data_IF_770264649952
#
_entry.id   IF_770264649952
#
_cell.length_a   1.000
_cell.length_b   1.000
_cell.length_c   1.000
_cell.angle_alpha   90.00
_cell.angle_beta   90.00
_cell.angle_gamma   90.00
#
_symmetry.space_group_name_H-M   'P 1'
#
loop_
_entity.id
_entity.type
_entity.pdbx_description
1 polymer ?
#
# COMPACT_ATOMS: atom_id res chain seq x y z
N UNK A 1 101.16 -11.62 31.45
CA UNK A 1 100.93 -12.58 30.69
C UNK A 1 100.43 -12.96 31.26
N UNK A 2 99.28 -13.64 30.41
CA UNK A 2 98.24 -14.32 30.63
C UNK A 2 97.01 -13.84 30.97
N UNK A 3 96.11 -13.24 31.48
CA UNK A 3 94.68 -12.91 32.14
C UNK A 3 93.23 -14.02 30.95
N UNK A 4 92.88 -14.90 31.84
CA UNK A 4 91.56 -15.72 31.36
C UNK A 4 90.92 -14.69 32.29
N UNK A 5 89.71 -14.13 31.50
CA UNK A 5 88.63 -14.08 31.75
C UNK A 5 87.05 -14.36 30.71
N UNK A 6 86.53 -14.83 31.65
CA UNK A 6 85.13 -15.77 31.36
C UNK A 6 84.66 -15.26 30.41
N UNK A 7 83.86 -16.24 29.77
CA UNK A 7 82.44 -16.12 28.99
C UNK A 7 81.48 -15.53 29.50
N UNK A 8 80.36 -14.57 28.77
CA UNK A 8 79.47 -13.69 29.19
C UNK A 8 78.18 -15.18 29.25
N UNK A 9 77.21 -15.81 29.94
CA UNK A 9 76.06 -16.85 29.64
C UNK A 9 75.11 -15.94 28.69
N UNK A 10 74.71 -17.25 28.11
CA UNK A 10 73.62 -16.73 27.02
C UNK A 10 71.79 -16.42 27.85
N UNK A 11 71.30 -15.70 27.01
CA UNK A 11 69.91 -15.51 27.91
C UNK A 11 69.06 -16.49 27.54
N UNK A 12 68.19 -16.89 29.07
CA UNK A 12 66.85 -17.69 29.40
C UNK A 12 66.24 -17.76 28.06
N UNK A 13 65.65 -18.89 27.85
CA UNK A 13 63.99 -19.10 26.51
C UNK A 13 63.23 -18.36 27.32
N UNK A 14 62.41 -17.59 27.03
CA UNK A 14 60.70 -17.20 27.43
C UNK A 14 60.14 -18.60 26.87
N UNK A 15 59.04 -19.41 27.62
CA UNK A 15 57.99 -20.17 27.54
C UNK A 15 57.40 -19.63 26.40
N UNK A 16 57.25 -20.49 25.46
CA UNK A 16 56.61 -20.62 24.64
C UNK A 16 54.87 -20.70 24.75
N UNK A 17 54.14 -19.79 24.99
CA UNK A 17 52.54 -19.94 25.28
C UNK A 17 51.49 -20.85 24.22
N UNK A 18 50.76 -22.00 24.13
CA UNK A 18 50.37 -22.51 23.90
C UNK A 18 49.29 -21.49 23.43
N UNK A 19 49.21 -21.64 21.71
CA UNK A 19 47.67 -21.68 21.14
C UNK A 19 46.79 -21.87 21.50
N UNK A 20 45.73 -21.52 21.85
CA UNK A 20 44.03 -21.41 22.00
C UNK A 20 43.61 -22.34 20.52
N UNK A 21 43.26 -23.77 20.31
CA UNK A 21 42.64 -24.09 19.60
C UNK A 21 40.95 -23.57 19.01
N UNK A 22 40.85 -23.10 17.51
CA UNK A 22 39.59 -22.58 18.22
C UNK A 22 38.56 -24.11 17.55
N UNK A 23 37.37 -24.02 17.69
CA UNK A 23 36.38 -25.10 17.40
C UNK A 23 36.00 -24.41 16.41
N UNK A 24 35.43 -25.35 15.11
CA UNK A 24 34.97 -24.89 14.03
C UNK A 24 33.62 -24.71 14.25
N UNK A 25 32.92 -23.82 13.76
CA UNK A 25 32.18 -22.84 14.09
C UNK A 25 30.75 -23.88 13.56
N UNK A 26 30.03 -24.00 14.69
CA UNK A 26 28.73 -24.47 14.46
C UNK A 26 27.68 -23.42 13.52
N UNK A 27 27.56 -24.01 12.43
CA UNK A 27 26.53 -23.54 11.44
C UNK A 27 24.99 -23.79 11.81
N UNK A 28 24.85 -22.94 12.57
CA UNK A 28 22.89 -22.77 12.92
C UNK A 28 22.51 -22.76 11.23
N UNK A 29 21.50 -23.20 10.91
CA UNK A 29 20.50 -23.41 9.92
C UNK A 29 20.11 -22.07 10.00
N UNK A 30 19.94 -20.91 8.47
CA UNK A 30 19.17 -19.74 9.33
C UNK A 30 17.48 -20.54 9.21
N UNK A 31 16.89 -19.42 9.98
CA UNK A 31 15.69 -19.25 10.10
C UNK A 31 14.61 -19.65 8.56
N UNK A 32 14.42 -20.86 7.98
CA UNK A 32 13.26 -20.16 7.33
C UNK A 32 12.42 -19.49 7.28
N UNK A 33 12.26 -18.27 6.69
CA UNK A 33 11.15 -16.96 7.06
C UNK A 33 10.09 -17.89 5.73
N UNK A 34 9.42 -18.24 6.77
CA UNK A 34 7.59 -18.31 5.96
C UNK A 34 7.00 -17.23 6.13
N UNK A 35 6.61 -16.46 4.35
CA UNK A 35 5.71 -15.39 4.37
C UNK A 35 4.65 -15.87 4.84
N UNK A 36 3.85 -15.54 5.54
CA UNK A 36 2.62 -15.42 5.44
C UNK A 36 1.86 -15.65 4.35
N UNK A 37 0.86 -16.86 4.16
CA UNK A 37 -0.48 -16.34 2.85
C UNK A 37 -0.48 -14.66 2.83
N UNK A 38 -1.07 -14.71 1.56
CA UNK A 38 -1.77 -13.25 1.51
C UNK A 38 -3.30 -13.26 2.27
N UNK A 39 -3.64 -12.04 2.76
CA UNK A 39 -4.83 -11.79 3.33
C UNK A 39 -6.05 -11.71 1.91
N UNK A 40 -6.87 -12.66 1.74
CA UNK A 40 -7.74 -12.26 1.08
C UNK A 40 -8.43 -11.76 0.66
N UNK A 41 -9.50 -11.01 -0.01
CA UNK A 41 -10.00 -10.34 -0.27
C UNK A 41 -11.50 -10.12 -1.16
N UNK A 42 -12.31 -10.98 -0.88
CA UNK A 42 -12.91 -11.60 -1.98
C UNK A 42 -14.35 -10.14 -1.91
N UNK A 43 -14.35 -9.90 -3.81
CA UNK A 43 -15.32 -8.87 -3.97
C UNK A 43 -16.05 -8.81 -5.50
N UNK A 44 -17.16 -8.50 -5.12
CA UNK A 44 -18.11 -8.26 -6.66
C UNK A 44 -18.18 -6.65 -7.29
N UNK A 45 -18.20 -6.83 -7.99
CA UNK A 45 -18.73 -5.60 -8.90
C UNK A 45 -20.18 -5.67 -9.63
N UNK A 46 -20.35 -4.54 -9.07
CA UNK A 46 -22.09 -3.83 -10.04
C UNK A 46 -21.69 -2.83 -10.65
N UNK A 47 -22.06 -2.24 -11.86
CA UNK A 47 -22.38 -1.05 -12.16
C UNK A 47 -24.01 -0.99 -12.22
N UNK A 48 -24.55 0.33 -11.87
CA UNK A 48 -25.80 0.80 -11.50
C UNK A 48 -26.02 1.98 -12.74
N UNK A 49 -25.11 2.24 -14.03
CA UNK A 49 -25.04 3.11 -14.44
C UNK A 49 -25.73 2.27 -16.14
N UNK A 50 -26.24 2.77 -16.97
CA UNK A 50 -26.46 2.50 -18.35
C UNK A 50 -26.19 3.14 -19.17
N UNK A 51 -25.47 4.24 -19.32
CA UNK A 51 -24.52 4.82 -20.46
C UNK A 51 -23.20 4.50 -20.85
N UNK A 52 -22.59 4.59 -22.07
CA UNK A 52 -21.44 4.20 -22.61
C UNK A 52 -19.75 4.20 -22.19
N UNK A 53 -20.28 5.69 -21.27
CA UNK A 53 -18.53 5.93 -21.31
C UNK A 53 -18.46 5.20 -19.35
N UNK A 54 -19.06 4.90 -19.01
CA UNK A 54 -19.37 3.44 -17.90
C UNK A 54 -19.02 2.39 -18.19
N UNK A 55 -19.09 1.48 -19.02
CA UNK A 55 -18.95 0.47 -19.68
C UNK A 55 -17.86 -0.32 -19.47
N UNK A 56 -16.74 0.22 -19.54
CA UNK A 56 -15.21 -0.21 -18.96
C UNK A 56 -14.78 -0.46 -17.68
N UNK A 57 -16.28 -0.16 -16.71
CA UNK A 57 -16.00 -0.37 -15.42
C UNK A 57 -15.42 -1.22 -14.45
N UNK A 58 -16.22 -2.52 -15.04
CA UNK A 58 -15.71 -3.97 -14.27
C UNK A 58 -14.36 -4.11 -15.06
N UNK A 59 -13.82 -3.99 -16.38
CA UNK A 59 -12.57 -3.87 -16.84
C UNK A 59 -11.31 -3.06 -15.91
N UNK A 60 -11.86 -1.72 -15.81
CA UNK A 60 -11.21 -0.94 -14.74
C UNK A 60 -10.35 -1.53 -13.54
N UNK A 61 -11.98 -1.91 -13.04
CA UNK A 61 -11.48 -2.37 -11.57
C UNK A 61 -10.86 -3.85 -11.36
N UNK A 62 -11.02 -4.72 -12.34
CA UNK A 62 -10.07 -5.89 -12.30
C UNK A 62 -8.75 -5.42 -12.52
N UNK A 63 -8.48 -4.84 -13.73
CA UNK A 63 -7.31 -4.98 -14.13
C UNK A 63 -6.26 -3.45 -13.41
N UNK A 64 -7.07 -2.98 -12.43
CA UNK A 64 -6.64 -1.86 -11.45
C UNK A 64 -6.34 -2.83 -10.40
N UNK A 65 -6.76 -3.83 -9.75
CA UNK A 65 -6.64 -4.78 -8.20
C UNK A 65 -5.86 -5.85 -8.72
N UNK A 66 -5.51 -6.07 -10.21
CA UNK A 66 -4.37 -7.45 -10.38
C UNK A 66 -3.46 -7.16 -10.76
N UNK A 67 -3.17 -5.47 -10.80
CA UNK A 67 -1.96 -4.76 -11.09
C UNK A 67 -1.05 -4.88 -10.21
N UNK A 68 0.35 -5.08 -10.10
CA UNK A 68 1.45 -5.28 -9.29
C UNK A 68 1.64 -3.88 -8.45
N UNK A 69 1.56 -2.76 -9.48
CA UNK A 69 1.70 -1.62 -8.45
C UNK A 69 0.45 -1.28 -7.41
N UNK A 70 -0.18 -1.97 -7.29
CA UNK A 70 -1.82 -1.85 -6.72
C UNK A 70 -0.80 -2.52 -5.16
N UNK A 71 -2.51 -2.61 -4.70
CA UNK A 71 -2.22 -3.56 -3.52
C UNK A 71 -1.93 -5.18 -3.30
N UNK A 72 -1.58 -5.47 -4.28
CA UNK A 72 -1.40 -6.46 -4.59
C UNK A 72 0.29 -6.83 -4.25
N UNK A 73 0.78 -5.53 -4.50
CA UNK A 73 2.06 -5.53 -3.18
C UNK A 73 2.30 -5.44 -2.08
N UNK A 74 1.26 -5.18 -1.57
CA UNK A 74 1.05 -5.12 0.23
C UNK A 74 0.61 -6.27 0.57
N UNK A 75 0.88 -7.78 0.03
CA UNK A 75 0.36 -9.27 0.43
C UNK A 75 -1.20 -9.20 0.48
N UNK A 76 -2.00 -8.72 -0.38
CA UNK A 76 -3.93 -8.61 -0.24
C UNK A 76 -3.99 -9.59 -1.61
N UNK A 77 -4.55 -10.62 -1.98
CA UNK A 77 -4.93 -11.42 -2.82
C UNK A 77 -6.48 -11.04 -2.97
N UNK A 78 -6.81 -9.77 -3.75
CA UNK A 78 -7.67 -9.57 -4.01
C UNK A 78 -8.79 -9.99 -5.20
N UNK A 79 -9.78 -10.46 -4.82
CA UNK A 79 -10.48 -11.94 -5.92
C UNK A 79 -12.24 -11.83 -6.07
N UNK A 80 -12.16 -11.52 -7.04
CA UNK A 80 -13.49 -11.42 -7.52
C UNK A 80 -14.75 -12.41 -7.50
N UNK A 81 -15.83 -12.08 -6.90
CA UNK A 81 -16.29 -13.48 -6.43
C UNK A 81 -17.86 -12.81 -6.43
N UNK A 82 -19.03 -13.51 -7.31
CA UNK A 82 -20.13 -13.03 -7.38
C UNK A 82 -20.96 -12.71 -5.93
N UNK A 83 -20.74 -13.73 -5.03
CA UNK A 83 -21.36 -14.11 -3.80
C UNK A 83 -20.29 -12.99 -2.91
N UNK A 84 -19.44 -12.03 -2.96
CA UNK A 84 -18.73 -11.79 -2.05
C UNK A 84 -19.67 -11.11 -1.34
N UNK A 85 -19.22 -10.40 0.46
CA UNK A 85 -19.97 -9.40 0.89
C UNK A 85 -19.25 -7.78 0.11
N UNK A 86 -17.69 -8.16 0.16
CA UNK A 86 -17.13 -6.59 -0.32
C UNK A 86 -18.07 -6.47 -1.54
N UNK A 87 -18.77 -4.99 -1.39
CA UNK A 87 -19.09 -4.51 -3.13
C UNK A 87 -18.28 -3.39 -3.72
N UNK A 88 -17.63 -3.16 -4.92
CA UNK A 88 -17.17 -1.94 -5.52
C UNK A 88 -18.42 -2.09 -7.01
N UNK A 89 -18.70 -0.89 -6.60
CA UNK A 89 -20.02 -0.19 -7.20
C UNK A 89 -19.96 1.06 -7.81
N UNK A 90 -20.44 1.32 -9.01
CA UNK A 90 -20.50 2.67 -9.57
C UNK A 90 -22.15 2.57 -9.83
N UNK A 91 -22.52 4.02 -9.28
CA UNK A 91 -23.85 4.66 -9.62
C UNK A 91 -23.85 6.09 -9.28
N UNK A 92 -25.23 6.72 -9.78
CA UNK A 92 -25.29 8.13 -9.47
C UNK A 92 -25.20 8.74 -8.46
N UNK A 93 -25.02 10.05 -8.22
CA UNK A 93 -24.81 10.82 -7.04
C UNK A 93 -25.23 10.89 -5.84
N UNK A 94 -26.75 10.48 -6.04
CA UNK A 94 -28.34 10.51 -4.95
C UNK A 94 -27.81 8.85 -3.81
N UNK A 95 -27.65 7.77 -5.22
CA UNK A 95 -27.72 6.63 -4.55
C UNK A 95 -26.07 6.77 -4.26
N UNK A 96 -25.04 7.09 -4.54
CA UNK A 96 -23.63 7.24 -4.02
C UNK A 96 -24.10 7.63 -2.41
N UNK A 97 -24.63 8.93 -2.30
CA UNK A 97 -24.95 9.68 -1.24
C UNK A 97 -25.73 8.64 -0.04
N UNK A 98 -26.37 7.56 -0.49
CA UNK A 98 -27.00 7.27 0.36
C UNK A 98 -26.44 5.89 1.09
N UNK A 99 -25.81 4.95 0.23
CA UNK A 99 -24.57 4.39 0.19
C UNK A 99 -23.34 4.87 1.70
N UNK A 100 -23.30 5.77 1.32
CA UNK A 100 -21.81 6.39 1.67
C UNK A 100 -22.37 7.19 3.12
N UNK A 101 -23.81 7.31 3.68
CA UNK A 101 -24.34 7.42 4.79
C UNK A 101 -23.65 7.16 6.32
N UNK A 102 -23.38 8.22 7.25
CA UNK A 102 -23.17 9.02 7.56
C UNK A 102 -22.80 9.91 6.85
N UNK A 103 -21.19 9.45 5.65
CA UNK A 103 -20.48 10.25 5.61
C UNK A 103 -20.93 11.53 4.38
N UNK A 104 -20.62 12.57 4.30
CA UNK A 104 -21.57 13.71 3.31
C UNK A 104 -20.83 13.65 1.80
N UNK A 105 -20.80 13.03 0.84
CA UNK A 105 -20.27 12.97 -0.23
C UNK A 105 -21.22 14.27 -1.28
N UNK A 106 -21.96 14.42 -0.85
CA UNK A 106 -22.65 15.75 -1.30
C UNK A 106 -22.74 15.23 -3.00
N UNK A 107 -23.56 13.98 -3.44
CA UNK A 107 -23.74 13.92 -4.72
C UNK A 107 -22.29 13.90 -5.58
N UNK A 108 -21.28 14.11 -5.07
CA UNK A 108 -19.78 14.67 -5.83
C UNK A 108 -18.82 13.84 -5.54
N UNK A 109 -18.64 13.25 -4.36
CA UNK A 109 -17.41 11.79 -3.83
C UNK A 109 -18.08 10.61 -3.86
N UNK A 110 -16.73 10.05 -3.94
CA UNK A 110 -16.87 8.69 -4.28
C UNK A 110 -16.74 8.27 -1.98
N UNK A 111 -17.03 6.77 -2.02
CA UNK A 111 -16.56 6.69 -0.41
C UNK A 111 -16.45 5.11 -0.07
N UNK A 112 -16.07 4.69 0.79
CA UNK A 112 -15.79 3.34 1.51
C UNK A 112 -17.00 3.49 2.59
N UNK A 113 -17.63 2.33 3.04
CA UNK A 113 -18.62 3.08 4.07
C UNK A 113 -19.22 1.06 4.35
N UNK A 114 -18.42 0.73 5.35
CA UNK A 114 -18.39 -0.98 6.05
C UNK A 114 -18.33 -1.67 4.77
N UNK A 115 -18.61 -2.64 4.17
CA UNK A 115 -18.65 -3.76 3.11
C UNK A 115 -18.48 -2.66 1.79
N UNK A 116 -18.91 -1.84 1.47
CA UNK A 116 -19.29 -1.04 0.18
C UNK A 116 -18.29 0.09 -0.18
N UNK A 117 -17.59 -0.48 -1.54
CA UNK A 117 -16.92 0.70 -1.65
C UNK A 117 -17.60 1.31 -3.15
N UNK A 118 -18.25 2.65 -3.10
CA UNK A 118 -19.36 3.55 -4.09
C UNK A 118 -18.30 4.68 -4.43
N UNK A 119 -18.35 4.19 -6.04
CA UNK A 119 -17.85 5.44 -7.00
C UNK A 119 -19.09 6.18 -7.67
N UNK A 120 -18.69 7.11 -7.53
CA UNK A 120 -19.32 8.55 -8.16
C UNK A 120 -19.18 8.44 -9.65
N UNK A 121 -20.33 8.24 -10.52
CA UNK A 121 -20.55 8.37 -11.97
C UNK A 121 -20.19 9.61 -12.65
N UNK A 122 -20.15 10.68 -11.79
CA UNK A 122 -19.92 11.81 -12.83
C UNK A 122 -18.09 11.42 -12.86
N UNK A 123 -18.07 11.74 -11.71
CA UNK A 123 -16.81 11.58 -11.65
C UNK A 123 -15.87 10.34 -12.42
N UNK A 124 -16.47 9.11 -12.68
CA UNK A 124 -15.75 8.36 -13.59
C UNK A 124 -15.82 8.89 -15.01
N UNK A 125 -16.59 9.59 -15.32
CA UNK A 125 -16.98 9.96 -16.45
C UNK A 125 -16.28 11.22 -17.06
N UNK A 126 -15.84 12.07 -16.32
CA UNK A 126 -15.57 13.13 -16.61
C UNK A 126 -14.00 13.51 -15.81
N UNK A 127 -13.90 12.75 -14.51
CA UNK A 127 -12.83 13.30 -13.24
C UNK A 127 -13.33 14.72 -12.82
N UNK A 128 -12.64 15.16 -12.15
CA UNK A 128 -12.32 16.68 -11.28
C UNK A 128 -11.26 17.52 -11.92
N UNK A 129 -11.75 19.00 -12.05
CA UNK A 129 -11.27 19.90 -12.69
C UNK A 129 -9.78 19.94 -12.06
N UNK A 130 -9.39 19.52 -10.76
CA UNK A 130 -8.31 19.53 -10.16
C UNK A 130 -7.43 18.27 -10.50
N UNK A 131 -7.92 17.88 -11.28
CA UNK A 131 -6.78 16.76 -11.72
C UNK A 131 -6.91 16.90 -13.10
N UNK A 132 -5.73 16.79 -13.34
CA UNK A 132 -4.03 17.38 -14.35
C UNK A 132 -3.77 16.04 -15.03
N UNK A 133 -4.26 15.03 -14.85
CA UNK A 133 -3.36 13.87 -15.93
C UNK A 133 -4.53 13.15 -16.43
N UNK A 134 -4.72 12.17 -17.20
CA UNK A 134 -5.73 11.44 -17.69
C UNK A 134 -7.24 10.78 -17.74
N UNK A 135 -7.99 10.52 -18.30
CA UNK A 135 -9.28 10.05 -17.53
C UNK A 135 -9.16 8.78 -17.05
N UNK A 136 -8.28 7.87 -18.09
CA UNK A 136 -7.57 6.62 -17.86
C UNK A 136 -7.00 6.59 -15.84
N UNK A 137 -6.49 7.09 -16.15
CA UNK A 137 -5.50 7.53 -14.98
C UNK A 137 -6.33 8.05 -13.70
N UNK A 138 -7.56 8.38 -13.75
CA UNK A 138 -8.58 9.28 -12.70
C UNK A 138 -9.52 8.19 -12.34
N UNK A 139 -9.80 7.28 -12.80
CA UNK A 139 -10.00 5.68 -12.91
C UNK A 139 -9.75 4.98 -12.36
N UNK A 140 -8.44 4.30 -12.39
CA UNK A 140 -7.36 3.90 -11.54
C UNK A 140 -7.03 4.24 -10.28
N UNK A 141 -6.89 5.65 -9.91
CA UNK A 141 -6.72 6.10 -9.23
C UNK A 141 -8.15 6.21 -8.26
N UNK A 142 -9.36 6.67 -8.68
CA UNK A 142 -10.61 6.42 -7.66
C UNK A 142 -10.69 4.67 -7.48
N UNK A 143 -10.37 3.85 -8.10
CA UNK A 143 -10.44 2.48 -7.56
C UNK A 143 -10.00 2.19 -6.45
N UNK A 144 -7.83 2.57 -6.75
CA UNK A 144 -6.90 2.42 -5.33
C UNK A 144 -7.42 2.83 -4.20
N UNK A 145 -8.23 4.39 -4.40
CA UNK A 145 -8.39 5.23 -3.10
C UNK A 145 -9.19 4.52 -2.33
N UNK A 146 -10.57 4.30 -3.27
CA UNK A 146 -11.78 4.17 -2.23
C UNK A 146 -11.49 2.01 -1.74
N UNK A 147 -11.03 1.44 -2.96
CA UNK A 147 -10.47 0.13 -1.96
C UNK A 147 -9.11 0.08 -1.02
N UNK A 148 -8.78 1.11 -1.11
CA UNK A 148 -7.52 1.62 0.14
C UNK A 148 -8.48 1.68 1.26
N UNK A 149 -8.96 2.34 1.23
CA UNK A 149 -10.27 2.55 2.64
C UNK A 149 -10.92 1.21 3.23
N UNK A 150 -11.57 0.49 1.61
CA UNK A 150 -11.36 -0.99 2.13
C UNK A 150 -10.22 -1.86 2.80
N UNK A 151 -9.39 -1.84 2.63
CA UNK A 151 -7.61 -2.43 3.01
C UNK A 151 -7.89 -1.60 4.32
N UNK A 152 -8.25 -0.34 4.78
CA UNK A 152 -7.92 -0.12 6.21
C UNK A 152 -7.07 1.04 5.89
N UNK A 153 -6.92 1.54 4.64
CA UNK A 153 -6.17 2.64 5.06
C UNK A 153 -6.75 3.96 4.95
N UNK A 154 -6.42 4.90 5.53
CA UNK A 154 -7.11 6.57 5.70
C UNK A 154 -6.21 7.42 5.26
N UNK A 155 -6.62 8.64 5.19
CA UNK A 155 -6.27 10.01 4.34
C UNK A 155 -4.85 10.09 4.99
N UNK A 156 -3.66 10.53 4.29
CA UNK A 156 -2.96 11.45 5.29
C UNK A 156 -2.21 12.16 6.15
N UNK A 157 -2.47 12.54 7.46
CA UNK A 157 -2.55 13.71 8.35
C UNK A 157 -1.96 14.63 8.31
N UNK A 158 -0.90 15.01 7.39
CA UNK A 158 -0.31 15.93 6.69
C UNK A 158 1.37 15.61 6.43
N UNK A 159 1.82 15.24 5.39
CA UNK A 159 1.73 16.38 4.40
C UNK A 159 0.77 15.40 3.46
N UNK A 160 0.01 15.78 2.48
CA UNK A 160 -0.61 15.32 1.39
C UNK A 160 0.04 15.32 0.41
N UNK A 161 0.80 16.50 0.14
CA UNK A 161 2.22 16.13 -0.92
C UNK A 161 3.20 16.01 -0.47
N UNK A 162 4.13 15.19 -0.87
CA UNK A 162 5.58 14.74 -0.04
C UNK A 162 6.46 15.85 -0.50
N UNK A 163 6.41 16.34 -1.68
CA UNK A 163 7.42 17.75 -2.05
C UNK A 163 6.39 17.87 -3.59
N UNK A 164 6.71 19.66 -3.86
CA UNK A 164 6.05 19.82 -5.00
C UNK A 164 6.98 19.08 -6.27
N UNK A 165 5.79 18.52 -7.85
CA UNK A 165 6.23 17.72 -8.57
C UNK A 165 6.92 16.14 -8.26
N UNK A 166 6.27 15.73 -6.96
CA UNK A 166 6.04 14.46 -6.32
C UNK A 166 4.82 13.67 -7.08
N UNK A 167 5.22 12.52 -7.12
CA UNK A 167 3.95 11.76 -7.54
C UNK A 167 2.92 11.95 -5.91
N UNK A 168 1.67 12.55 -5.61
CA UNK A 168 0.28 12.62 -4.61
C UNK A 168 0.59 10.76 -4.03
N UNK A 169 0.48 10.79 -2.54
CA UNK A 169 -0.05 9.51 -1.74
C UNK A 169 -1.14 9.17 -2.43
N UNK A 170 -1.69 7.60 -2.98
CA UNK A 170 -3.07 7.08 -3.57
C UNK A 170 -4.06 7.68 -2.57
N UNK A 171 -4.09 7.39 -1.39
CA UNK A 171 -4.77 8.12 -0.05
C UNK A 171 -4.78 9.41 0.26
N UNK A 172 -4.27 10.24 -0.35
CA UNK A 172 -4.40 11.92 -0.80
C UNK A 172 -5.95 12.08 -1.53
N UNK A 173 -6.60 13.23 -1.00
CA UNK A 173 -7.98 12.96 -1.64
C UNK A 173 -7.96 13.91 -3.17
N UNK A 174 -6.55 13.43 -4.16
CA UNK A 174 -6.61 13.60 -5.33
C UNK A 174 -7.82 14.67 -6.25
N UNK A 175 -9.21 14.19 -5.75
CA UNK A 175 -10.15 14.91 -6.29
C UNK A 175 -10.37 16.34 -5.97
N UNK A 176 -9.81 16.61 -4.50
CA UNK A 176 -10.04 17.94 -4.27
C UNK A 176 -9.04 18.75 -4.49
N UNK A 177 -7.90 18.02 -3.99
CA UNK A 177 -6.61 19.31 -3.97
C UNK A 177 -5.34 18.06 -4.16
N UNK A 178 -4.44 18.65 -5.33
CA UNK A 178 -3.00 18.39 -5.45
C UNK A 178 -2.12 18.67 -4.48
N UNK A 179 -1.89 19.68 -4.42
CA UNK A 179 -1.19 20.29 -3.24
C UNK A 179 0.08 20.71 -3.76
N UNK A 180 0.14 20.37 -5.33
CA UNK A 180 2.11 20.62 -5.91
C UNK A 180 2.29 19.48 -6.40
N UNK A 181 1.85 18.59 -5.91
CA UNK A 181 2.29 16.98 -6.14
C UNK A 181 1.69 16.70 -7.81
N UNK A 182 1.89 15.81 -8.51
CA UNK A 182 1.84 15.16 -9.93
C UNK A 182 0.55 14.13 -9.22
N UNK A 183 -0.61 13.83 -10.46
CA UNK A 183 -1.49 13.02 -10.32
C UNK A 183 -0.85 11.54 -9.80
N UNK A 184 -1.63 11.04 -9.77
CA UNK A 184 -0.71 9.31 -9.50
C UNK A 184 -2.14 8.52 -8.89
N UNK A 185 -2.40 7.51 -9.82
CA UNK A 185 -3.36 6.34 -9.60
C UNK A 185 -2.55 5.09 -9.30
N UNK A 186 -1.59 5.55 -8.17
CA UNK A 186 -0.91 4.02 -7.70
C UNK A 186 -0.55 4.21 -6.32
N UNK A 187 -0.72 3.03 -5.59
CA UNK A 187 0.42 3.45 -3.96
C UNK A 187 1.48 3.98 -3.98
N UNK A 188 1.89 4.72 -2.98
CA UNK A 188 3.25 4.46 -2.99
C UNK A 188 3.98 3.64 -2.42
N UNK A 189 5.37 3.44 -2.36
CA UNK A 189 5.81 2.34 -1.55
C UNK A 189 5.76 2.13 -0.10
N UNK A 190 5.88 3.58 0.38
CA UNK A 190 5.86 3.84 1.56
C UNK A 190 3.84 3.30 2.30
N UNK A 191 3.17 3.60 1.51
CA UNK A 191 1.70 3.25 1.15
C UNK A 191 2.02 1.87 1.63
N UNK A 192 2.08 1.05 0.28
CA UNK A 192 2.88 -0.69 0.24
C UNK A 192 2.78 -0.85 1.91
N UNK A 193 4.01 -0.74 1.93
CA UNK A 193 4.84 -1.13 3.04
C UNK A 193 4.00 -0.92 4.17
N UNK A 194 3.03 0.49 4.76
CA UNK A 194 2.27 0.32 5.64
C UNK A 194 1.20 -0.19 5.60
N UNK A 195 0.62 -0.93 4.42
CA UNK A 195 -1.00 -1.51 4.11
C UNK A 195 0.13 -3.16 4.91
N UNK A 196 1.03 -3.22 3.92
CA UNK A 196 1.48 -4.88 4.41
C UNK A 196 1.69 -5.24 5.87
N UNK A 197 1.47 -4.48 6.65
CA UNK A 197 1.42 -4.61 7.95
C UNK A 197 -0.02 -5.21 9.08
N UNK A 198 -1.07 -4.89 7.82
CA UNK A 198 -2.44 -5.40 8.17
C UNK A 198 -2.95 -4.78 9.58
N UNK A 199 -2.44 -3.71 9.96
CA UNK A 199 -2.50 -3.47 11.37
C UNK A 199 -3.54 -3.23 11.69
N UNK A 200 -4.84 -2.78 10.53
CA UNK A 200 -6.19 -2.24 10.27
C UNK A 200 -7.10 -3.38 9.78
N UNK A 201 -8.35 -3.26 10.44
CA UNK A 201 -9.02 -4.56 9.70
C UNK A 201 -9.97 -4.23 8.38
N UNK A 202 -9.90 -4.94 7.68
CA UNK A 202 -10.81 -4.68 6.35
C UNK A 202 -11.94 -3.92 6.87
N UNK A 203 -12.62 -3.05 5.98
CA UNK A 203 -14.29 -2.20 6.15
C UNK A 203 -13.68 -1.81 7.47
N UNK A 204 -13.06 -0.67 7.54
CA UNK A 204 -13.04 -0.17 8.87
C UNK A 204 -13.98 0.44 8.95
N UNK A 205 -14.29 1.03 10.68
CA UNK A 205 -15.71 1.38 10.70
C UNK A 205 -16.34 2.94 10.10
N UNK A 206 -17.07 3.40 10.09
CA UNK A 206 -16.94 5.05 9.88
C UNK A 206 -16.06 5.92 10.33
N UNK A 207 -15.26 6.41 10.15
CA UNK A 207 -14.78 7.83 10.55
C UNK A 207 -15.48 9.15 10.59
N UNK A 208 -15.68 9.87 11.62
CA UNK A 208 -15.98 11.22 11.67
C UNK A 208 -14.84 12.29 11.46
N UNK A 209 -14.78 12.48 10.47
CA UNK A 209 -14.15 13.57 9.80
C UNK A 209 -12.53 12.84 9.51
N UNK A 210 -12.51 12.90 7.65
CA UNK A 210 -11.10 12.10 7.93
C UNK A 210 -10.37 13.68 7.61
#
# INVERSE_FOLDING_TARGET
MVGLAACSPAPEAEPALARPTLSPPTTSPAPTVTTPPPVEVRYRIERRTTDAATSSFAEVVRTTLDDPRGWTGADFALVEDPDARYLVVLAEGEEVDEMCAPYRTGGRFSCQNGPVVALNADRWRSATPEWTGGLADYRQMLVNHEVGHLLGRHHPSDPRCPAPGRPAPIMAQQSTELDGCLPNPWPLPEELRAAARHDEPLAPPYEADP
#
